data_IF_129295418790
#
_entry.id   IF_129295418790
#
_cell.length_a   1.000
_cell.length_b   1.000
_cell.length_c   1.000
_cell.angle_alpha   90.00
_cell.angle_beta   90.00
_cell.angle_gamma   90.00
#
_symmetry.space_group_name_H-M   'P 1'
#
loop_
_entity.id
_entity.type
_entity.pdbx_description
1 polymer ?
#
# COMPACT_ATOMS: atom_id res chain seq x y z
N UNK A 1 12.14 -15.16 11.52
CA UNK A 1 12.06 -16.56 9.88
C UNK A 1 13.03 -16.45 8.70
N UNK A 2 13.39 -15.25 8.31
CA UNK A 2 13.79 -15.28 6.78
C UNK A 2 15.27 -16.05 7.51
N UNK A 3 15.58 -15.50 8.44
CA UNK A 3 16.88 -16.25 8.91
C UNK A 3 17.02 -17.34 8.85
N UNK A 4 15.90 -18.12 9.89
CA UNK A 4 15.76 -19.75 10.42
C UNK A 4 14.94 -20.83 9.46
N UNK A 5 14.17 -20.15 8.11
CA UNK A 5 13.03 -21.08 7.48
C UNK A 5 13.39 -20.30 6.20
N UNK A 6 14.30 -19.76 5.19
CA UNK A 6 14.49 -19.91 4.21
C UNK A 6 15.73 -19.81 3.28
N UNK A 7 16.18 -20.73 2.35
CA UNK A 7 16.77 -19.81 1.58
C UNK A 7 17.99 -18.82 1.44
N UNK A 8 17.02 -17.93 1.73
CA UNK A 8 17.47 -16.80 2.17
C UNK A 8 18.38 -16.93 3.24
N UNK A 9 18.10 -16.91 4.23
CA UNK A 9 18.72 -16.82 5.52
C UNK A 9 20.21 -17.77 5.64
N UNK A 10 20.06 -18.71 4.65
CA UNK A 10 21.67 -19.76 4.38
C UNK A 10 22.62 -18.81 3.70
N UNK A 11 22.58 -17.68 3.43
CA UNK A 11 23.41 -17.08 2.59
C UNK A 11 23.29 -15.47 3.24
N UNK A 12 22.64 -14.88 4.20
CA UNK A 12 22.47 -13.60 4.88
C UNK A 12 24.04 -13.20 5.36
N UNK A 13 24.91 -14.06 5.66
CA UNK A 13 26.26 -13.63 6.06
C UNK A 13 27.04 -13.00 4.55
N UNK A 14 26.75 -13.68 3.10
CA UNK A 14 27.38 -13.32 2.19
C UNK A 14 26.62 -12.31 1.29
N UNK A 15 25.13 -12.23 1.70
CA UNK A 15 24.20 -11.17 1.08
C UNK A 15 23.28 -10.67 2.28
N UNK A 16 23.86 -9.97 3.19
CA UNK A 16 23.17 -9.25 4.24
C UNK A 16 21.75 -8.68 3.50
N UNK A 17 21.08 -8.94 4.41
CA UNK A 17 19.26 -7.77 4.27
C UNK A 17 19.59 -6.49 4.70
N UNK A 18 19.54 -5.68 3.90
CA UNK A 18 19.28 -4.25 4.71
C UNK A 18 17.74 -3.83 4.82
N UNK A 19 17.77 -3.63 6.11
CA UNK A 19 16.15 -2.45 6.17
C UNK A 19 16.11 -1.39 6.21
N UNK A 20 15.29 -0.99 5.61
CA UNK A 20 15.02 0.62 6.11
C UNK A 20 13.30 0.53 6.47
N UNK A 21 12.74 1.30 7.59
CA UNK A 21 12.05 1.41 7.72
C UNK A 21 11.41 2.89 8.02
N UNK A 22 10.14 3.14 7.44
CA UNK A 22 10.01 4.49 6.79
C UNK A 22 8.35 4.49 7.24
N UNK A 23 8.20 6.06 8.00
CA UNK A 23 6.94 6.51 8.78
C UNK A 23 7.04 7.88 8.87
N UNK A 24 5.66 8.50 8.63
CA UNK A 24 5.96 10.12 9.09
C UNK A 24 5.56 10.37 10.81
N UNK A 25 4.86 9.29 11.70
CA UNK A 25 4.98 9.46 12.67
C UNK A 25 5.90 9.04 13.82
N UNK A 26 6.31 9.98 14.22
CA UNK A 26 7.70 10.14 15.05
C UNK A 26 7.29 8.70 16.34
N UNK A 27 6.17 8.89 17.36
CA UNK A 27 5.68 7.40 17.82
C UNK A 27 6.14 5.87 17.28
N UNK A 28 5.29 5.93 16.41
CA UNK A 28 5.76 4.87 14.94
C UNK A 28 7.09 4.47 14.79
N UNK A 29 7.55 5.37 14.63
CA UNK A 29 9.14 5.14 14.50
C UNK A 29 9.97 4.75 15.46
N UNK A 30 9.86 5.29 16.49
CA UNK A 30 10.14 4.58 17.89
C UNK A 30 10.25 3.78 18.29
N UNK A 31 8.77 3.02 17.54
CA UNK A 31 8.42 1.82 18.53
C UNK A 31 9.29 0.85 17.62
N UNK A 32 9.32 1.26 15.97
CA UNK A 32 9.78 0.22 14.99
C UNK A 32 11.17 0.62 15.81
N UNK A 33 11.98 1.24 15.81
CA UNK A 33 13.35 1.32 16.00
C UNK A 33 13.80 -0.17 17.34
N UNK A 34 12.87 0.44 18.19
CA UNK A 34 13.15 -0.51 19.45
C UNK A 34 12.98 -2.13 19.33
N UNK A 35 11.95 -1.98 18.30
CA UNK A 35 11.42 -3.76 17.38
C UNK A 35 12.65 -4.42 16.85
N UNK A 36 13.51 -3.49 16.38
CA UNK A 36 14.11 -3.78 15.53
C UNK A 36 15.53 -4.52 15.95
N UNK A 37 15.51 -3.70 17.04
CA UNK A 37 16.83 -3.55 17.78
C UNK A 37 16.56 -4.46 18.80
N UNK A 38 15.51 -5.27 19.31
CA UNK A 38 15.12 -6.13 20.37
C UNK A 38 16.01 -6.85 19.43
N UNK A 39 15.34 -7.25 17.99
CA UNK A 39 15.38 -8.76 17.73
C UNK A 39 16.44 -8.83 16.30
N UNK A 40 17.57 -7.90 16.72
CA UNK A 40 19.04 -8.04 16.37
C UNK A 40 18.90 -7.69 14.21
N UNK A 41 17.85 -7.43 14.16
CA UNK A 41 17.58 -6.89 12.68
C UNK A 41 18.39 -5.43 12.18
N UNK A 42 19.75 -5.50 11.47
CA UNK A 42 19.96 -4.64 10.75
C UNK A 42 18.91 -3.69 10.19
N UNK A 43 18.95 -2.39 10.35
CA UNK A 43 17.86 -1.45 10.20
C UNK A 43 18.04 0.15 9.87
N UNK A 44 18.03 0.52 8.94
CA UNK A 44 17.75 2.32 9.59
C UNK A 44 15.72 2.04 9.73
N UNK A 45 16.01 3.69 10.27
CA UNK A 45 14.36 3.89 10.82
C UNK A 45 14.33 5.54 10.68
N UNK A 46 13.89 5.75 9.69
CA UNK A 46 14.07 7.33 9.29
C UNK A 46 12.48 7.44 8.76
N UNK A 47 12.41 9.19 9.14
CA UNK A 47 10.94 10.06 8.83
C UNK A 47 10.39 9.60 6.99
N UNK A 48 9.60 9.93 6.81
CA UNK A 48 8.95 10.00 5.37
C UNK A 48 7.81 9.88 5.20
N UNK A 49 7.02 10.15 4.35
CA UNK A 49 5.73 10.84 3.71
C UNK A 49 5.13 9.95 2.43
N UNK A 50 4.47 9.10 2.41
CA UNK A 50 4.28 8.40 1.29
C UNK A 50 3.67 9.18 0.04
N UNK A 51 3.24 10.16 0.64
CA UNK A 51 2.15 11.06 -0.75
C UNK A 51 3.39 11.72 -1.08
N UNK A 52 4.82 11.78 -0.72
CA UNK A 52 5.97 12.47 -1.37
C UNK A 52 6.99 11.79 -1.29
N UNK A 53 7.05 10.85 -2.39
CA UNK A 53 8.16 10.05 -2.62
C UNK A 53 9.44 10.52 -3.12
N UNK A 54 9.23 11.86 -3.64
CA UNK A 54 10.58 12.24 -4.17
C UNK A 54 11.63 13.14 -2.99
N UNK A 55 10.85 13.25 -1.82
CA UNK A 55 11.28 14.09 -0.91
C UNK A 55 12.43 13.09 -0.08
N UNK A 56 11.24 11.52 0.20
CA UNK A 56 12.18 10.35 0.72
C UNK A 56 13.31 10.16 -0.23
N UNK A 57 13.32 9.70 -1.87
CA UNK A 57 14.07 9.62 -2.40
C UNK A 57 15.23 10.67 -2.24
N UNK A 58 15.29 12.01 -2.36
CA UNK A 58 16.41 12.72 -2.13
C UNK A 58 16.62 12.88 -0.37
N UNK A 59 16.14 12.65 0.56
CA UNK A 59 16.65 12.13 2.03
C UNK A 59 17.21 11.16 1.90
N UNK A 60 17.11 9.85 1.37
CA UNK A 60 17.76 8.62 1.02
C UNK A 60 19.39 8.65 0.48
N UNK A 61 19.46 9.51 -0.85
CA UNK A 61 20.18 9.67 -1.29
C UNK A 61 21.14 10.65 -0.66
N UNK A 62 21.13 11.60 -0.03
CA UNK A 62 21.99 12.81 0.13
C UNK A 62 22.52 12.15 1.86
N UNK A 63 21.42 11.49 2.59
CA UNK A 63 22.11 11.60 4.17
C UNK A 63 22.55 10.39 3.90
N UNK A 64 21.88 9.29 3.21
CA UNK A 64 22.55 7.75 3.28
C UNK A 64 23.25 7.12 2.52
N UNK A 65 23.27 7.31 0.99
CA UNK A 65 23.90 7.11 -0.53
C UNK A 65 23.09 5.71 -1.04
N UNK A 66 21.75 6.37 -0.50
CA UNK A 66 20.75 5.25 -1.11
C UNK A 66 19.92 5.41 -2.19
N UNK A 67 19.57 4.69 -3.34
CA UNK A 67 18.88 5.02 -4.43
C UNK A 67 17.94 4.06 -3.70
N UNK A 68 16.37 4.86 -4.04
CA UNK A 68 15.30 4.65 -3.68
C UNK A 68 14.74 3.46 -4.72
N UNK A 69 15.54 3.58 -5.95
CA UNK A 69 15.01 2.41 -6.93
C UNK A 69 16.25 1.25 -7.15
N UNK A 70 16.91 1.47 -5.91
CA UNK A 70 17.57 0.37 -6.21
C UNK A 70 16.81 -1.01 -4.45
N UNK A 71 15.64 -0.88 -4.46
CA UNK A 71 14.98 -1.05 -3.23
C UNK A 71 13.93 -1.41 -3.65
N UNK A 72 13.55 -3.01 -3.05
CA UNK A 72 11.82 -3.38 -3.16
C UNK A 72 11.75 -2.87 -2.10
N UNK A 73 10.42 -1.58 -2.74
CA UNK A 73 9.54 -1.20 -1.80
C UNK A 73 8.36 -2.16 -1.06
N UNK A 74 8.40 -2.14 -0.12
CA UNK A 74 6.81 -2.97 0.96
C UNK A 74 6.55 -1.82 1.65
N UNK A 75 4.98 -2.27 1.26
CA UNK A 75 3.97 -1.29 2.15
C UNK A 75 2.39 -2.50 2.57
N UNK A 76 2.26 -1.99 3.42
CA UNK A 76 1.54 -2.66 4.36
C UNK A 76 0.02 -1.95 5.12
N UNK A 77 -0.96 -1.76 4.44
CA UNK A 77 -1.91 -1.42 4.73
C UNK A 77 -1.64 0.22 4.70
N UNK A 78 -1.24 0.41 3.87
CA UNK A 78 -1.08 1.93 3.29
C UNK A 78 -1.74 3.40 2.45
N UNK A 79 -1.98 2.46 1.40
CA UNK A 79 -2.75 3.38 0.64
C UNK A 79 -4.27 3.18 0.36
N UNK A 80 -4.97 2.69 1.75
CA UNK A 80 -6.15 3.12 1.72
C UNK A 80 -6.78 3.85 2.92
N UNK A 81 -5.02 4.11 3.46
CA UNK A 81 -5.12 5.21 4.69
C UNK A 81 -4.02 6.17 4.54
N UNK A 82 -4.22 6.90 3.49
CA UNK A 82 -3.56 8.41 2.27
C UNK A 82 -4.59 9.67 3.05
N UNK A 83 -3.85 10.14 3.61
CA UNK A 83 -4.36 11.79 3.49
C UNK A 83 -5.15 11.76 2.23
N UNK A 84 -6.60 12.05 1.79
CA UNK A 84 -7.05 12.73 0.42
C UNK A 84 -6.95 13.44 0.20
N UNK A 85 -5.94 13.96 -1.52
CA UNK A 85 -6.06 15.06 -2.49
C UNK A 85 -6.67 15.19 -3.12
N UNK A 86 -6.82 15.91 -3.40
CA UNK A 86 -8.23 16.63 -4.26
C UNK A 86 -7.14 16.62 -5.84
N UNK A 87 -7.74 15.90 -6.70
CA UNK A 87 -6.87 15.65 -8.11
C UNK A 87 -7.08 17.35 -8.67
N UNK A 88 -6.13 17.38 -9.36
CA UNK A 88 -5.88 18.18 -9.93
C UNK A 88 -6.85 18.65 -11.56
N UNK A 89 -7.37 17.37 -12.14
CA UNK A 89 -8.24 17.05 -12.98
C UNK A 89 -8.87 15.68 -12.80
N UNK A 90 -9.80 15.49 -12.91
CA UNK A 90 -10.61 14.53 -13.24
C UNK A 90 -10.57 13.57 -14.48
N UNK A 91 -9.60 12.62 -14.66
CA UNK A 91 -9.54 12.19 -16.21
C UNK A 91 -9.94 10.77 -16.13
N UNK A 92 -10.44 10.02 -14.93
CA UNK A 92 -10.92 8.69 -14.50
C UNK A 92 -12.29 8.93 -15.12
N UNK A 93 -12.74 8.03 -16.11
CA UNK A 93 -14.44 7.74 -16.26
C UNK A 93 -15.06 6.86 -16.00
N UNK A 94 -14.46 6.04 -15.09
CA UNK A 94 -15.55 5.02 -14.58
C UNK A 94 -14.77 4.39 -13.46
N UNK A 95 -15.18 4.45 -12.57
CA UNK A 95 -14.71 3.77 -10.97
C UNK A 95 -15.59 2.80 -11.07
N UNK A 96 -15.66 1.63 -10.75
CA UNK A 96 -16.39 0.17 -10.51
C UNK A 96 -16.17 0.36 -9.30
N UNK A 97 -15.68 1.24 -8.16
CA UNK A 97 -15.76 1.07 -6.66
C UNK A 97 -17.08 1.26 -6.40
N UNK A 98 -17.62 1.08 -5.46
CA UNK A 98 -19.15 0.73 -5.00
C UNK A 98 -19.16 1.38 -3.46
N UNK A 99 -17.48 1.62 -3.16
CA UNK A 99 -17.81 2.42 -1.85
C UNK A 99 -18.84 3.76 -1.61
N UNK A 100 -18.94 4.52 -0.21
CA UNK A 100 -19.34 5.51 -0.13
C UNK A 100 -18.13 6.21 0.70
N UNK A 101 -17.68 7.33 0.27
CA UNK A 101 -16.28 8.23 0.82
C UNK A 101 -16.75 9.32 0.99
N UNK A 102 -16.08 9.64 1.99
CA UNK A 102 -16.21 11.29 2.54
C UNK A 102 -14.66 11.50 2.64
N UNK A 103 -14.54 13.08 2.88
CA UNK A 103 -13.64 13.62 3.25
C UNK A 103 -14.05 15.01 3.93
N UNK A 104 -13.91 15.57 5.44
CA UNK A 104 -13.78 16.57 5.94
C UNK A 104 -15.68 16.74 6.17
N UNK A 105 -16.28 15.67 6.37
CA UNK A 105 -17.71 15.85 6.11
C UNK A 105 -18.50 16.17 5.08
N UNK A 106 -17.89 16.05 4.02
CA UNK A 106 -18.36 16.07 2.41
C UNK A 106 -18.31 14.97 1.53
N UNK A 107 -19.29 14.14 1.00
CA UNK A 107 -18.95 13.41 -0.05
C UNK A 107 -18.19 13.39 -0.95
N UNK A 108 -17.64 12.42 -1.43
CA UNK A 108 -16.89 11.96 -2.48
C UNK A 108 -17.14 11.08 -3.78
N UNK A 109 -17.10 11.44 -4.30
CA UNK A 109 -17.21 10.86 -5.79
C UNK A 109 -16.31 9.80 -6.05
N UNK A 110 -16.31 8.75 -6.28
CA UNK A 110 -15.78 7.45 -6.66
C UNK A 110 -14.88 7.79 -7.24
N UNK A 111 -15.35 8.09 -8.64
CA UNK A 111 -13.89 8.18 -9.54
C UNK A 111 -13.43 9.54 -9.49
N UNK A 112 -13.36 10.23 -8.28
CA UNK A 112 -12.45 11.53 -7.61
C UNK A 112 -11.35 10.29 -6.89
N UNK A 113 -12.17 9.24 -5.95
CA UNK A 113 -11.17 8.50 -4.97
C UNK A 113 -9.99 7.67 -5.79
N UNK A 114 -11.01 7.21 -7.25
CA UNK A 114 -9.85 6.27 -7.50
C UNK A 114 -8.53 7.23 -8.49
N UNK A 115 -9.04 8.60 -9.31
CA UNK A 115 -7.94 9.68 -9.79
C UNK A 115 -7.22 9.79 -8.81
N UNK A 116 -7.11 10.19 -7.54
CA UNK A 116 -6.72 10.59 -6.44
C UNK A 116 -5.90 9.25 -5.90
N UNK A 117 -6.36 8.02 -5.79
CA UNK A 117 -5.16 7.08 -6.23
C UNK A 117 -4.11 6.68 -7.31
N UNK A 118 -4.62 7.25 -8.38
CA UNK A 118 -4.16 6.64 -9.75
C UNK A 118 -3.09 7.98 -9.42
N UNK A 119 -3.02 8.81 -9.36
CA UNK A 119 -1.82 10.03 -9.10
C UNK A 119 -1.40 9.85 -8.05
N UNK A 120 -1.21 9.16 -6.19
CA UNK A 120 -0.81 8.46 -5.63
C UNK A 120 0.06 7.84 -5.77
N UNK A 121 -0.12 6.70 -7.07
CA UNK A 121 0.31 5.75 -7.56
C UNK A 121 1.72 5.97 -8.72
N UNK A 122 0.76 6.91 -9.41
CA UNK A 122 1.93 7.44 -10.79
C UNK A 122 3.17 8.50 -10.17
N UNK A 123 2.93 9.13 -8.45
CA UNK A 123 4.28 9.51 -8.12
C UNK A 123 5.41 8.64 -7.49
N UNK A 124 4.80 7.08 -7.20
CA UNK A 124 5.54 6.07 -6.56
C UNK A 124 6.13 5.31 -8.08
N UNK A 125 5.56 5.26 -9.43
CA UNK A 125 6.35 4.73 -10.32
C UNK A 125 7.63 4.77 -11.06
N UNK A 126 7.41 5.84 -10.66
CA UNK A 126 9.39 6.09 -11.28
C UNK A 126 10.38 5.35 -10.63
N UNK A 127 9.77 5.49 -9.13
CA UNK A 127 11.03 4.74 -7.80
C UNK A 127 10.73 3.39 -7.88
N UNK A 128 9.54 2.24 -7.71
CA UNK A 128 9.38 1.51 -7.71
C UNK A 128 9.21 0.22 -9.10
N UNK A 129 10.03 1.06 -10.55
CA UNK A 129 9.55 -0.27 -11.44
C UNK A 129 10.68 -0.68 -12.02
N UNK A 130 11.91 -0.40 -11.07
CA UNK A 130 12.87 -1.91 -11.15
C UNK A 130 12.79 -2.77 -10.57
N UNK A 131 12.65 -3.00 -9.22
CA UNK A 131 12.69 -4.20 -8.13
C UNK A 131 11.31 -4.31 -7.59
N UNK A 132 10.36 -3.03 -7.87
CA UNK A 132 8.95 -3.31 -7.49
C UNK A 132 8.23 -2.81 -6.41
N UNK A 133 7.23 -2.91 -6.69
CA UNK A 133 6.23 -2.78 -4.70
C UNK A 133 5.44 -3.93 -4.42
N UNK A 134 5.70 -4.54 -3.24
CA UNK A 134 5.28 -5.19 -2.95
C UNK A 134 4.10 -4.73 -1.93
N UNK A 135 3.11 -5.35 -2.29
CA UNK A 135 1.46 -4.61 -1.25
C UNK A 135 0.80 -5.43 -0.66
N UNK A 136 0.48 -5.07 0.52
CA UNK A 136 -0.11 -6.17 1.41
C UNK A 136 -1.70 -5.30 2.13
N UNK A 137 -2.90 -5.10 0.62
CA UNK A 137 -3.40 -3.76 1.05
C UNK A 137 -5.36 -4.46 1.52
N UNK A 138 -5.87 -3.59 2.18
CA UNK A 138 -6.69 -4.00 2.58
C UNK A 138 -7.98 -3.59 1.44
N UNK A 139 -9.29 -4.27 1.20
CA UNK A 139 -9.72 -4.22 0.42
C UNK A 139 -11.35 -4.36 1.24
N UNK A 140 -11.95 -3.57 0.05
CA UNK A 140 -13.85 -3.43 0.11
C UNK A 140 -14.02 -4.88 -0.28
N UNK A 141 -15.56 -5.51 -0.38
CA UNK A 141 -16.35 -6.21 -1.57
C UNK A 141 -17.36 -5.50 -1.71
N UNK A 142 -18.24 -6.16 -3.06
CA UNK A 142 -19.29 -5.48 -3.45
C UNK A 142 -20.87 -5.28 -2.35
N UNK A 143 -21.28 -4.81 -2.23
CA UNK A 143 -22.47 -4.18 -1.28
C UNK A 143 -23.72 -5.46 -1.38
N UNK A 144 -23.68 -5.99 -2.72
CA UNK A 144 -24.54 -7.45 -2.96
C UNK A 144 -23.97 -8.75 -2.23
N UNK A 145 -22.45 -8.37 -2.59
CA UNK A 145 -22.22 -9.83 -2.32
C UNK A 145 -21.76 -9.96 -0.49
N UNK A 146 -21.75 -8.74 0.06
CA UNK A 146 -21.66 -7.91 1.45
C UNK A 146 -22.83 -8.62 1.84
N UNK A 147 -23.76 -8.68 1.15
CA UNK A 147 -25.83 -8.51 2.15
C UNK A 147 -25.55 -10.25 2.04
N UNK A 148 -25.20 -11.14 0.80
CA UNK A 148 -25.52 -12.24 0.52
C UNK A 148 -24.76 -13.27 1.84
N UNK A 149 -23.75 -12.28 2.29
CA UNK A 149 -22.44 -12.54 3.35
C UNK A 149 -22.73 -11.98 4.56
N UNK A 150 -23.46 -11.19 5.13
CA UNK A 150 -24.27 -10.83 6.70
C UNK A 150 -23.47 -11.41 7.84
N UNK A 151 -22.07 -11.05 8.36
CA UNK A 151 -21.30 -11.31 9.47
C UNK A 151 -20.11 -12.64 9.11
N UNK A 152 -20.06 -12.80 7.43
CA UNK A 152 -19.00 -13.62 7.34
C UNK A 152 -18.06 -12.72 6.39
N UNK A 153 -17.90 -11.53 6.01
CA UNK A 153 -16.72 -10.77 6.00
C UNK A 153 -16.65 -9.76 7.10
N UNK A 154 -15.56 -9.32 6.91
CA UNK A 154 -15.66 -8.10 7.93
C UNK A 154 -15.68 -6.36 6.98
N UNK A 155 -15.97 -6.90 5.63
CA UNK A 155 -16.35 -5.63 4.29
C UNK A 155 -17.25 -4.83 5.22
N UNK A 156 -18.56 -5.35 6.11
CA UNK A 156 -19.73 -4.49 6.55
C UNK A 156 -18.94 -3.52 7.21
N UNK A 157 -18.15 -3.99 8.43
CA UNK A 157 -17.38 -3.07 9.07
C UNK A 157 -16.83 -1.88 8.60
N UNK A 158 -15.76 -2.35 6.96
CA UNK A 158 -15.00 -1.18 6.74
C UNK A 158 -15.94 -0.09 5.47
N UNK A 159 -16.93 -0.35 5.23
CA UNK A 159 -18.37 0.62 4.49
C UNK A 159 -18.25 1.62 5.35
N UNK A 160 -18.58 1.17 7.29
CA UNK A 160 -18.90 1.77 7.67
C UNK A 160 -17.62 2.93 8.10
N UNK A 161 -16.60 2.44 8.62
CA UNK A 161 -15.66 3.48 8.79
C UNK A 161 -14.86 4.17 7.33
N UNK A 162 -15.39 4.33 6.45
CA UNK A 162 -14.83 5.40 5.65
C UNK A 162 -15.81 6.48 5.59
N UNK A 163 -16.80 7.18 6.04
CA UNK A 163 -17.10 8.13 6.73
C UNK A 163 -16.21 8.89 7.90
N UNK A 164 -15.75 8.17 9.02
CA UNK A 164 -15.42 8.45 10.31
C UNK A 164 -13.73 8.73 9.96
N UNK A 165 -13.19 7.77 9.25
CA UNK A 165 -11.56 7.75 9.22
C UNK A 165 -10.97 8.10 8.24
N UNK A 166 -11.49 8.90 7.13
CA UNK A 166 -11.23 9.26 5.94
C UNK A 166 -10.39 8.15 5.14
N UNK A 167 -10.84 7.20 5.60
CA UNK A 167 -10.00 5.89 4.93
C UNK A 167 -10.88 5.14 4.12
N UNK A 168 -9.88 5.33 2.28
CA UNK A 168 -10.35 5.20 1.34
C UNK A 168 -10.32 3.64 0.58
N UNK A 169 -11.03 2.78 1.36
CA UNK A 169 -11.31 1.48 1.00
C UNK A 169 -12.03 1.08 -0.31
N UNK A 170 -11.19 0.25 -1.65
CA UNK A 170 -11.92 0.43 -3.15
C UNK A 170 -11.59 -1.83 -2.96
N UNK A 171 -12.64 -1.74 -4.12
CA UNK A 171 -12.66 -3.22 -4.22
C UNK A 171 -10.89 -3.56 -4.94
N UNK A 172 -10.78 -5.15 -5.06
CA UNK A 172 -9.54 -5.37 -5.35
C UNK A 172 -9.16 -5.22 -6.80
N UNK A 173 -10.40 -5.51 -7.57
CA UNK A 173 -10.43 -5.80 -9.16
C UNK A 173 -10.19 -3.76 -9.06
N UNK A 174 -10.76 -2.54 -9.21
CA UNK A 174 -10.70 -1.48 -8.82
C UNK A 174 -9.32 -1.03 -8.70
N UNK A 175 -8.57 -1.39 -7.93
CA UNK A 175 -7.14 -1.49 -7.31
C UNK A 175 -6.31 -2.24 -8.25
N UNK A 176 -6.71 -3.07 -8.61
CA UNK A 176 -5.65 -4.17 -9.72
C UNK A 176 -5.71 -2.69 -11.55
N UNK A 177 -6.65 -2.56 -11.26
CA UNK A 177 -7.18 -1.45 -12.60
C UNK A 177 -6.47 -0.26 -12.16
N UNK A 178 -6.20 0.61 -11.20
CA UNK A 178 -5.83 1.80 -10.89
C UNK A 178 -3.91 1.64 -10.88
N UNK A 179 -3.52 0.16 -10.48
CA UNK A 179 -2.45 0.12 -10.24
C UNK A 179 -1.42 0.15 -11.89
N UNK A 180 -2.26 -0.33 -13.02
CA UNK A 180 -2.13 -1.16 -14.58
C UNK A 180 -2.08 0.96 -15.06
N UNK A 181 -3.03 1.43 -14.95
CA UNK A 181 -3.51 2.72 -15.26
C UNK A 181 -2.17 3.86 -14.78
N UNK A 182 -1.59 3.35 -13.55
CA UNK A 182 -0.57 3.96 -13.22
C UNK A 182 0.89 3.74 -13.59
N UNK A 183 1.07 2.89 -14.50
CA UNK A 183 2.13 2.33 -15.35
C UNK A 183 2.28 1.06 -14.40
N UNK A 184 2.05 0.24 -13.33
CA UNK A 184 2.55 -0.93 -12.61
C UNK A 184 0.95 -2.24 -13.38
N UNK A 185 2.07 -3.43 -13.43
CA UNK A 185 1.77 -4.56 -13.90
C UNK A 185 1.79 -5.60 -12.55
N UNK A 186 0.56 -6.05 -12.33
CA UNK A 186 0.41 -7.12 -11.07
C UNK A 186 0.99 -8.26 -11.55
N UNK A 187 2.14 -8.94 -11.11
CA UNK A 187 2.68 -10.52 -10.82
C UNK A 187 1.42 -11.38 -10.58
N UNK A 188 0.75 -11.65 -11.43
CA UNK A 188 -0.91 -12.44 -11.18
C UNK A 188 -0.21 -14.15 -10.22
N UNK A 189 0.94 -14.37 -10.50
CA UNK A 189 1.55 -15.80 -10.14
C UNK A 189 1.58 -15.58 -8.52
N UNK A 190 1.93 -14.17 -8.51
CA UNK A 190 2.11 -13.83 -6.44
C UNK A 190 1.07 -13.42 -5.90
N UNK A 191 -0.43 -13.07 -6.40
CA UNK A 191 -1.35 -12.35 -5.84
C UNK A 191 -1.70 -13.57 -5.16
N UNK A 192 -1.91 -13.27 -3.93
CA UNK A 192 -2.65 -13.98 -2.99
C UNK A 192 -3.88 -13.01 -2.25
N UNK A 193 -4.82 -13.94 -1.92
CA UNK A 193 -6.20 -12.96 -1.65
C UNK A 193 -6.69 -14.04 -0.66
N UNK A 194 -7.12 -13.05 0.69
CA UNK A 194 -7.32 -13.48 2.30
C UNK A 194 -8.86 -13.29 2.54
N UNK A 195 -9.93 -13.82 2.52
CA UNK A 195 -9.79 -15.22 2.34
C UNK A 195 -9.78 -15.41 1.22
N UNK A 196 -8.92 -16.77 0.20
CA UNK A 196 -8.58 -17.14 -1.06
C UNK A 196 -10.71 -17.31 -1.89
N UNK A 197 -11.23 -16.50 -1.83
CA UNK A 197 -12.70 -16.55 -1.98
C UNK A 197 -13.07 -14.89 -2.64
N UNK A 198 -14.15 -15.03 -3.03
CA UNK A 198 -14.71 -13.32 -3.58
C UNK A 198 -15.07 -12.98 -2.22
N UNK A 199 -14.89 -13.09 -1.06
CA UNK A 199 -14.90 -12.38 -0.02
C UNK A 199 -13.80 -11.62 0.39
N UNK A 200 -12.76 -11.79 -0.39
CA UNK A 200 -11.16 -11.46 -0.04
C UNK A 200 -11.34 -10.02 0.50
N UNK A 201 -10.67 -9.96 1.60
CA UNK A 201 -10.58 -8.34 1.87
C UNK A 201 -8.99 -7.77 2.28
N UNK A 202 -8.19 -8.74 1.84
CA UNK A 202 -6.87 -8.21 1.67
C UNK A 202 -6.17 -8.95 0.31
N UNK A 203 -5.23 -8.36 -0.26
CA UNK A 203 -4.30 -8.75 -1.22
C UNK A 203 -2.79 -8.91 -0.63
N UNK A 204 -1.99 -9.83 -1.39
CA UNK A 204 -0.77 -9.41 -1.24
C UNK A 204 -0.35 -9.68 -2.40
N UNK A 205 0.11 -8.89 -3.34
CA UNK A 205 0.81 -8.86 -5.11
C UNK A 205 2.08 -7.67 -4.88
N UNK A 206 2.79 -8.14 -5.53
CA UNK A 206 4.09 -7.87 -6.48
C UNK A 206 3.72 -7.02 -7.76
N UNK A 207 3.76 -5.74 -7.68
CA UNK A 207 4.13 -4.94 -9.13
C UNK A 207 5.14 -4.62 -9.94
N UNK A 208 5.30 -4.34 -11.05
CA UNK A 208 6.40 -4.12 -11.39
C UNK A 208 5.87 -3.19 -12.82
N UNK A 209 6.63 -2.02 -13.19
CA UNK A 209 6.58 -1.66 -14.06
C UNK A 209 7.32 -2.07 -15.51
#
# INVERSE_FOLDING_TARGET
>A
VIENQTLRGKILDDYPLKMIGVDYNEAALKVTRANLIQSEIWAKVIWGDISNPMLLAKDLMENYSIDIRDLLNVRTFLDHNRIFQEPSKITYKSSNSSGSYAFKGRRINNNTISQSLKEHIEKWTPYVKRFGLLLIELHTVNPKLVAQNIGKTAATAYDLTHGYSDQYIIEIDEYMKIMKEAGLSADISKLRKFPDSELATVSICLFKG
#
